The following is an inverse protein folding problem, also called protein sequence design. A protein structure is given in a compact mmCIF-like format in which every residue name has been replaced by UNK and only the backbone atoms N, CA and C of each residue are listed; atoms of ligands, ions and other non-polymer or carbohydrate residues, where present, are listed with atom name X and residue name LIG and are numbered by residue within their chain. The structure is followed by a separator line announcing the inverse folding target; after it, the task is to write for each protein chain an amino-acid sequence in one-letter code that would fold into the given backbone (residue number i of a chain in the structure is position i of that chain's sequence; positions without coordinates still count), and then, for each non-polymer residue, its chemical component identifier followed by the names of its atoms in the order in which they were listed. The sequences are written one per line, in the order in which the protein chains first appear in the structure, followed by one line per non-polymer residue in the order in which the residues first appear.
data_IF_034271807865
#
_entry.id   IF_034271807865
#
_cell.length_a   1.000
_cell.length_b   1.000
_cell.length_c   1.000
_cell.angle_alpha   90.00
_cell.angle_beta   90.00
_cell.angle_gamma   90.00
#
_symmetry.space_group_name_H-M   'P 1'
#
loop_
_entity.id
_entity.type
_entity.pdbx_description
1 polymer ?
#
# COMPACT_ATOMS: atom_id res chain seq x y z
N UNK A 1 -8.85 -16.59 -0.30
CA UNK A 1 -8.12 -16.45 1.29
C UNK A 1 -6.91 -15.26 1.21
N UNK A 2 -5.88 -16.02 0.46
CA UNK A 2 -4.46 -15.14 -0.55
C UNK A 2 -5.20 -13.75 -0.80
N UNK A 3 -6.32 -13.77 -1.21
CA UNK A 3 -6.99 -11.99 -1.60
C UNK A 3 -7.34 -11.42 -0.68
N UNK A 4 -7.06 -11.36 0.81
CA UNK A 4 -7.64 -10.65 1.91
C UNK A 4 -6.63 -10.81 2.72
N UNK A 5 -5.50 -10.66 2.28
CA UNK A 5 -4.04 -10.14 3.30
C UNK A 5 -4.08 -9.04 2.80
N UNK A 6 -4.44 -8.02 2.44
CA UNK A 6 -5.01 -6.28 2.67
C UNK A 6 -5.90 -5.98 3.63
N UNK A 7 -6.81 -6.84 3.57
CA UNK A 7 -7.48 -6.53 4.63
C UNK A 7 -7.22 -6.88 6.00
N UNK A 8 -6.31 -8.03 5.98
CA UNK A 8 -5.40 -8.21 7.21
C UNK A 8 -4.53 -7.53 7.88
N UNK A 9 -3.74 -6.96 6.70
CA UNK A 9 -2.78 -5.95 6.88
C UNK A 9 -3.31 -4.66 7.55
N UNK A 10 -4.39 -4.51 7.20
CA UNK A 10 -5.07 -3.11 7.46
C UNK A 10 -5.60 -3.31 8.97
N UNK A 11 -6.44 -4.87 9.70
CA UNK A 11 -6.80 -4.81 10.75
C UNK A 11 -5.57 -4.64 11.64
N UNK A 12 -4.11 -5.48 11.38
CA UNK A 12 -3.02 -5.71 12.06
C UNK A 12 -2.50 -4.00 12.05
N UNK A 13 -2.93 -3.61 10.97
CA UNK A 13 -1.85 -2.38 11.45
C UNK A 13 -3.14 -1.08 12.19
N UNK A 14 -4.11 -1.31 12.28
CA UNK A 14 -5.30 -0.57 13.09
C UNK A 14 -5.01 -1.06 14.41
N UNK A 15 -4.56 -2.74 14.92
CA UNK A 15 -4.17 -2.99 16.05
C UNK A 15 -3.22 -2.39 16.82
N UNK A 16 -2.03 -2.59 15.85
CA UNK A 16 -0.91 -2.24 16.49
C UNK A 16 -0.35 -1.14 16.49
N UNK A 17 -1.29 0.06 15.90
CA UNK A 17 -1.15 1.14 15.56
C UNK A 17 -2.04 2.06 17.45
N UNK A 18 -3.04 1.02 17.31
CA UNK A 18 -4.15 1.26 18.14
C UNK A 18 -4.69 2.65 18.19
N UNK A 19 -5.78 3.19 19.27
CA UNK A 19 -6.35 4.46 19.21
C UNK A 19 -5.55 5.88 18.77
N UNK A 20 -5.50 6.78 17.69
CA UNK A 20 -4.77 7.78 17.78
C UNK A 20 -5.50 8.91 18.04
N UNK A 21 -4.86 10.01 17.95
CA UNK A 21 -5.62 11.25 18.48
C UNK A 21 -6.84 11.71 18.51
N UNK A 22 -7.49 11.37 17.28
CA UNK A 22 -8.56 11.62 16.84
C UNK A 22 -9.73 10.63 17.45
N UNK A 23 -9.17 9.53 18.14
CA UNK A 23 -10.18 8.79 18.77
C UNK A 23 -11.14 9.18 19.82
N UNK A 24 -12.72 8.55 19.98
CA UNK A 24 -13.42 9.20 20.91
C UNK A 24 -12.51 8.75 21.96
N UNK A 25 -11.81 7.52 22.55
CA UNK A 25 -11.05 6.99 24.04
C UNK A 25 -9.88 8.32 23.77
N UNK A 26 -9.49 8.86 23.20
CA UNK A 26 -8.43 9.74 23.49
C UNK A 26 -9.10 11.18 23.78
N UNK A 27 -9.71 11.53 23.42
CA UNK A 27 -10.90 12.97 23.73
C UNK A 27 -11.66 12.49 24.97
N UNK A 28 -11.49 11.40 25.62
CA UNK A 28 -12.07 10.85 26.88
C UNK A 28 -11.15 11.00 27.36
N UNK A 29 -9.58 11.16 27.67
CA UNK A 29 -8.45 10.22 28.27
C UNK A 29 -8.37 9.33 28.35
N UNK A 30 -8.66 7.94 28.16
CA UNK A 30 -8.77 6.37 28.09
C UNK A 30 -7.51 6.22 27.58
N UNK A 31 -7.05 6.43 26.73
CA UNK A 31 -5.66 6.07 25.80
C UNK A 31 -4.67 7.20 25.94
N UNK A 32 -3.38 6.88 25.72
CA UNK A 32 -2.55 7.79 25.18
C UNK A 32 -1.64 7.46 23.76
N UNK A 33 -1.57 8.78 23.16
CA UNK A 33 -0.64 8.62 22.09
C UNK A 33 -0.05 7.84 21.93
N UNK A 34 -0.18 6.58 20.55
CA UNK A 34 1.17 6.00 20.34
C UNK A 34 2.62 6.08 19.95
N UNK A 35 3.59 5.53 20.45
CA UNK A 35 4.67 5.87 20.39
C UNK A 35 5.55 5.55 19.35
N UNK A 36 6.15 6.48 18.67
CA UNK A 36 6.65 6.56 17.31
C UNK A 36 7.41 4.54 16.72
N UNK A 37 8.05 3.91 17.91
CA UNK A 37 8.14 2.53 17.70
C UNK A 37 6.49 2.13 17.61
N UNK A 38 5.94 2.21 18.00
CA UNK A 38 4.75 1.34 18.08
C UNK A 38 3.85 1.11 16.59
N UNK A 39 3.81 2.73 16.29
CA UNK A 39 3.73 3.08 14.46
C UNK A 39 4.68 2.73 14.07
N UNK A 40 5.64 2.68 13.79
CA UNK A 40 6.66 1.75 13.45
C UNK A 40 6.73 0.30 12.67
N UNK A 41 6.27 -0.27 13.74
CA UNK A 41 6.14 -1.65 14.31
C UNK A 41 4.70 -1.77 12.77
N UNK A 42 3.74 -1.35 13.26
CA UNK A 42 2.42 -0.84 12.55
C UNK A 42 2.13 -1.14 10.67
N UNK A 43 2.91 0.41 11.01
CA UNK A 43 3.72 0.74 9.38
C UNK A 43 4.14 -0.95 8.92
N UNK A 44 5.25 -1.34 9.21
CA UNK A 44 6.07 -2.46 8.89
C UNK A 44 5.21 -3.31 8.67
N UNK A 45 4.16 -4.19 9.36
CA UNK A 45 3.49 -5.17 9.37
C UNK A 45 2.22 -4.63 8.05
N UNK A 46 2.10 -3.62 7.89
CA UNK A 46 1.15 -3.07 6.55
C UNK A 46 1.87 -3.10 5.03
N UNK A 47 2.88 -2.56 5.31
CA UNK A 47 3.77 -3.20 4.12
C UNK A 47 4.43 -4.14 3.88
N UNK A 48 4.37 -5.36 4.40
CA UNK A 48 4.09 -6.84 4.29
C UNK A 48 3.00 -7.37 4.18
N UNK A 49 1.94 -6.92 4.84
CA UNK A 49 0.70 -7.00 3.84
C UNK A 49 0.49 -6.88 2.71
N UNK A 50 0.53 -5.34 3.00
CA UNK A 50 0.14 -4.93 0.93
C UNK A 50 1.23 -5.66 -0.14
N UNK A 51 2.19 -5.47 0.03
CA UNK A 51 3.56 -5.87 -0.82
C UNK A 51 3.40 -7.23 -1.06
N UNK A 52 3.03 -8.01 -0.23
CA UNK A 52 2.66 -9.98 -0.19
C UNK A 52 1.41 -9.70 -0.90
N UNK A 53 0.14 -9.18 -1.02
CA UNK A 53 -0.99 -8.86 -1.60
C UNK A 53 -0.64 -8.41 -2.88
N UNK A 54 -0.29 -7.38 -3.23
CA UNK A 54 0.35 -6.93 -4.65
C UNK A 54 1.28 -8.59 -5.45
N UNK A 55 1.78 -9.18 -4.89
CA UNK A 55 2.89 -10.05 -5.28
C UNK A 55 1.87 -11.55 -5.55
N UNK A 56 1.36 -11.40 -4.79
CA UNK A 56 0.02 -12.72 -4.75
C UNK A 56 -1.24 -12.39 -6.37
N UNK A 57 -1.30 -11.29 -5.92
CA UNK A 57 -2.52 -11.09 -7.13
C UNK A 57 -1.53 -10.93 -8.46
N UNK A 58 -0.62 -9.98 -8.24
CA UNK A 58 0.25 -10.31 -9.90
C UNK A 58 0.37 -11.88 -10.36
N UNK A 59 1.01 -12.86 -9.43
CA UNK A 59 1.14 -14.17 -9.67
C UNK A 59 0.51 -15.36 -9.98
N UNK A 60 -0.64 -14.75 -9.15
CA UNK A 60 -2.46 -16.17 -9.69
C UNK A 60 -2.80 -15.03 -10.89
N UNK A 61 -2.99 -13.78 -10.97
CA UNK A 61 -4.08 -13.17 -11.88
C UNK A 61 -3.35 -12.87 -13.68
N UNK A 62 -2.26 -12.48 -13.37
CA UNK A 62 -1.37 -11.64 -14.85
C UNK A 62 -0.21 -12.48 -14.78
N UNK A 63 0.92 -13.05 -14.13
CA UNK A 63 1.45 -14.05 -14.63
C UNK A 63 1.24 -15.69 -14.92
N UNK A 64 0.87 -15.95 -14.09
CA UNK A 64 -0.12 -17.33 -13.78
C UNK A 64 -1.02 -17.99 -15.09
N UNK A 65 -2.04 -16.88 -14.90
CA UNK A 65 -3.21 -16.91 -15.72
C UNK A 65 -3.58 -15.97 -16.00
N UNK A 66 -3.16 -15.16 -17.47
CA UNK A 66 -3.24 -13.95 -18.12
C UNK A 66 -4.71 -14.14 -18.84
N UNK A 67 -5.01 -15.22 -19.76
CA UNK A 67 -6.24 -15.35 -20.21
C UNK A 67 -7.37 -14.81 -18.92
N UNK A 68 -7.50 -14.94 -17.26
CA UNK A 68 -7.97 -14.16 -16.55
C UNK A 68 -8.37 -12.71 -16.72
N UNK A 69 -7.91 -11.98 -17.11
CA UNK A 69 -7.66 -10.67 -16.97
C UNK A 69 -7.89 -10.24 -18.54
N UNK A 70 -7.37 -11.40 -19.69
CA UNK A 70 -8.19 -11.00 -21.21
C UNK A 70 -9.61 -10.87 -21.08
N UNK A 71 -10.11 -11.84 -20.37
CA UNK A 71 -12.03 -12.32 -20.53
C UNK A 71 -12.48 -11.43 -20.02
N UNK A 72 -11.76 -10.64 -18.66
CA UNK A 72 -12.87 -9.73 -17.53
C UNK A 72 -12.66 -8.49 -18.71
N UNK A 73 -11.46 -8.00 -19.40
CA UNK A 73 -11.19 -7.22 -20.35
C UNK A 73 -12.46 -6.94 -21.58
N UNK A 74 -12.18 -8.11 -21.99
CA UNK A 74 -13.16 -8.60 -23.07
C UNK A 74 -14.68 -8.89 -22.70
N UNK A 75 -15.16 -8.81 -21.63
CA UNK A 75 -16.49 -9.14 -21.27
C UNK A 75 -17.45 -7.23 -21.11
N UNK A 76 -15.99 -6.73 -20.61
CA UNK A 76 -16.31 -5.03 -19.89
C UNK A 76 -16.06 -4.26 -21.45
N UNK A 77 -16.21 -5.02 -22.41
CA UNK A 77 -15.73 -4.36 -23.79
C UNK A 77 -14.72 -2.57 -24.00
N UNK A 78 -14.04 -3.06 -23.06
CA UNK A 78 -13.15 -1.53 -22.49
C UNK A 78 -11.85 -2.45 -22.67
N UNK A 79 -10.94 -1.98 -23.71
CA UNK A 79 -9.39 -1.95 -23.86
C UNK A 79 -8.32 -1.30 -22.74
N UNK A 80 -7.96 -1.96 -21.71
CA UNK A 80 -7.13 -1.39 -20.90
C UNK A 80 -5.25 -1.72 -21.33
N UNK A 81 -5.27 -2.17 -22.75
CA UNK A 81 -4.00 -2.42 -23.42
C UNK A 81 -2.94 -0.65 -23.38
N UNK A 82 -2.92 -0.09 -22.37
CA UNK A 82 -2.57 0.81 -22.36
C UNK A 82 -1.19 1.30 -23.70
N UNK A 83 -0.38 0.21 -23.69
CA UNK A 83 0.36 0.04 -24.72
C UNK A 83 0.58 0.00 -26.13
N UNK A 84 -1.17 -0.73 -26.07
CA UNK A 84 -1.85 -0.29 -27.84
C UNK A 84 -1.93 0.50 -27.89
N UNK A 85 -2.71 1.39 -26.48
CA UNK A 85 -3.02 2.87 -27.09
C UNK A 85 -1.98 4.20 -27.50
N UNK A 86 -1.00 3.83 -26.58
CA UNK A 86 0.07 4.22 -27.07
C UNK A 86 0.83 4.13 -28.49
N UNK A 87 0.20 3.22 -29.19
CA UNK A 87 1.50 2.48 -30.41
C UNK A 87 2.16 1.62 -30.34
N UNK A 88 2.29 1.46 -29.09
CA UNK A 88 3.43 0.26 -29.02
C UNK A 88 2.88 -1.39 -29.27
N UNK A 89 4.07 -2.18 -30.17
CA UNK A 89 3.28 -3.55 -30.99
C UNK A 89 3.33 -4.68 -29.64
N UNK A 90 2.43 -4.20 -28.40
CA UNK A 90 2.04 -5.40 -27.40
C UNK A 90 0.62 -5.87 -27.75
N UNK A 91 0.74 -7.22 -27.78
CA UNK A 91 -0.12 -8.10 -27.28
C UNK A 91 -1.32 -8.08 -25.84
N UNK A 92 -2.02 -8.19 -25.92
CA UNK A 92 -3.13 -8.52 -24.54
C UNK A 92 -2.08 -8.92 -23.54
N UNK A 93 -1.99 -10.42 -23.81
CA UNK A 93 -1.09 -11.13 -22.85
C UNK A 93 0.28 -10.80 -22.45
N UNK A 94 1.14 -10.15 -23.46
CA UNK A 94 2.31 -9.38 -23.03
C UNK A 94 1.99 -8.22 -22.39
N UNK A 95 1.09 -7.67 -22.65
CA UNK A 95 1.05 -6.26 -21.32
C UNK A 95 0.16 -7.05 -20.30
N UNK A 96 -0.43 -7.43 -20.45
CA UNK A 96 -0.57 -8.02 -19.37
C UNK A 96 0.58 -8.93 -18.29
N UNK A 97 0.92 -9.07 -19.05
CA UNK A 97 2.34 -10.27 -17.85
C UNK A 97 3.27 -8.82 -17.67
N UNK A 98 3.36 -7.77 -18.69
CA UNK A 98 4.65 -7.04 -17.70
C UNK A 98 3.97 -6.29 -17.14
N UNK A 99 2.41 -5.75 -16.98
CA UNK A 99 1.68 -5.44 -15.51
C UNK A 99 2.35 -6.34 -14.33
N UNK A 100 1.58 -7.60 -14.65
CA UNK A 100 2.09 -8.51 -13.66
C UNK A 100 3.62 -8.30 -12.89
N UNK A 101 4.86 -8.44 -13.94
CA UNK A 101 6.61 -7.55 -13.34
C UNK A 101 6.12 -6.72 -12.49
N UNK A 102 5.47 -5.40 -13.28
CA UNK A 102 5.69 -4.23 -12.46
C UNK A 102 4.60 -4.59 -11.11
N UNK A 103 3.97 -5.28 -11.20
CA UNK A 103 3.06 -5.11 -9.50
C UNK A 103 4.44 -5.91 -8.57
N UNK A 104 4.81 -7.57 -9.13
CA UNK A 104 5.88 -7.70 -8.34
C UNK A 104 6.83 -6.79 -7.66
N UNK A 105 7.26 -6.15 -8.83
CA UNK A 105 8.43 -5.15 -8.45
C UNK A 105 7.90 -4.18 -7.14
N UNK A 106 6.76 -3.65 -7.22
CA UNK A 106 5.94 -2.86 -6.75
C UNK A 106 5.84 -3.41 -5.46
N UNK A 107 5.39 -4.48 -4.48
CA UNK A 107 5.56 -5.28 -4.13
C UNK A 107 6.43 -5.12 -2.94
N UNK A 108 7.82 -5.93 -4.00
CA UNK A 108 9.51 -6.01 -3.39
C UNK A 108 9.46 -4.57 -3.02
N UNK A 109 9.26 -3.73 -3.53
CA UNK A 109 10.04 -1.74 -3.13
C UNK A 109 9.31 -1.37 -2.56
N UNK A 110 7.97 -1.57 -2.03
CA UNK A 110 7.00 -1.14 -0.96
C UNK A 110 7.30 -2.60 0.53
N UNK A 111 7.62 -3.49 0.21
CA UNK A 111 8.48 -4.68 1.59
C UNK A 111 9.43 -4.10 1.97
N UNK A 112 10.58 -3.74 0.96
CA UNK A 112 12.35 -3.17 1.36
C UNK A 112 11.95 -1.97 1.88
N UNK A 113 10.58 -1.39 1.69
CA UNK A 113 10.53 0.40 1.70
C UNK A 113 11.20 1.37 1.14
N UNK A 114 11.78 0.96 -0.26
CA UNK A 114 13.24 1.82 -0.71
C UNK A 114 12.34 3.16 -1.30
N UNK A 115 10.70 2.89 -1.79
CA UNK A 115 10.07 3.30 -3.10
C UNK A 115 9.04 3.74 -2.38
N UNK A 116 8.46 3.59 -1.00
CA UNK A 116 6.78 3.49 -1.01
C UNK A 116 5.94 4.13 -1.52
N UNK A 117 5.78 5.44 -0.97
CA UNK A 117 5.39 6.95 -1.48
C UNK A 117 4.94 7.09 -2.81
N UNK A 118 6.56 6.83 -3.57
CA UNK A 118 6.47 6.91 -5.35
C UNK A 118 5.63 5.32 -5.77
N UNK A 119 5.00 4.67 -5.24
CA UNK A 119 4.75 3.08 -5.68
C UNK A 119 3.09 3.84 -5.00
N UNK A 120 3.14 4.31 -4.54
CA UNK A 120 1.19 4.43 -3.96
C UNK A 120 0.89 5.08 -4.79
N UNK A 121 1.96 6.45 -5.12
CA UNK A 121 1.29 7.48 -6.41
C UNK A 121 1.19 7.06 -7.65
N UNK A 122 2.29 6.15 -7.71
CA UNK A 122 1.99 5.72 -9.60
C UNK A 122 1.15 4.54 -9.31
N UNK A 123 0.90 3.66 -8.58
CA UNK A 123 -0.26 2.62 -8.22
C UNK A 123 -1.54 3.47 -8.35
N UNK A 124 -1.68 4.13 -7.65
CA UNK A 124 -2.49 4.71 -7.86
C UNK A 124 -3.56 5.68 -8.49
N UNK A 125 -2.41 5.82 -9.80
CA UNK A 125 -3.50 5.82 -11.48
C UNK A 125 -3.98 5.08 -11.82
N UNK A 126 -4.00 3.50 -12.13
CA UNK A 126 -4.15 2.64 -12.87
C UNK A 126 -5.80 2.33 -11.94
N UNK A 127 -5.18 2.15 -10.37
CA UNK A 127 -6.60 2.07 -9.14
C UNK A 127 -8.09 2.78 -9.68
N UNK A 128 -7.32 4.24 -9.69
CA UNK A 128 -8.43 5.17 -10.39
C UNK A 128 -8.86 4.92 -12.05
N UNK A 129 -8.06 4.75 -12.68
CA UNK A 129 -8.06 4.57 -14.20
C UNK A 129 -9.62 3.42 -14.08
N UNK A 130 -9.11 2.52 -13.36
CA UNK A 130 -10.34 1.36 -13.37
C UNK A 130 -11.36 1.72 -12.63
N UNK A 131 -11.72 2.28 -11.71
CA UNK A 131 -12.68 3.28 -11.09
C UNK A 131 -13.66 3.79 -11.98
N UNK A 132 -12.65 4.68 -13.06
CA UNK A 132 -13.45 5.38 -14.28
C UNK A 132 -14.56 4.38 -15.09
N UNK A 133 -13.75 3.15 -15.20
CA UNK A 133 -14.48 1.94 -16.44
C UNK A 133 -15.60 1.26 -15.37
N UNK A 134 -15.72 0.61 -14.20
CA UNK A 134 -16.31 0.07 -13.26
C UNK A 134 -16.56 0.33 -12.47
N UNK A 135 -16.97 1.32 -12.19
CA UNK A 135 -17.91 2.21 -11.41
C UNK A 135 -17.31 1.94 -9.48
N UNK A 136 -18.80 1.70 -8.87
CA UNK A 136 -18.81 1.84 -7.47
C UNK A 136 -18.23 0.65 -6.39
N UNK A 137 -18.58 -0.68 -7.61
CA UNK A 137 -18.55 -2.17 -7.30
C UNK A 137 -16.69 -1.91 -7.03
N UNK A 138 -16.41 -1.49 -7.85
CA UNK A 138 -14.58 -1.31 -7.93
C UNK A 138 -14.52 -0.61 -6.60
N UNK A 139 -14.90 0.48 -6.63
CA UNK A 139 -14.72 1.72 -5.37
C UNK A 139 -14.85 0.72 -4.16
N UNK A 140 -15.73 -0.28 -4.22
CA UNK A 140 -15.82 -0.73 -2.60
C UNK A 140 -14.75 -1.49 -2.95
N UNK A 141 -14.41 -2.80 -3.72
CA UNK A 141 -13.42 -3.48 -3.77
C UNK A 141 -12.05 -2.92 -3.14
N UNK A 142 -11.79 -1.12 -3.38
CA UNK A 142 -10.85 -1.64 -3.40
C UNK A 142 -10.18 -0.37 -1.92
N UNK A 143 -11.50 -0.20 -1.18
CA UNK A 143 -11.22 0.71 0.15
C UNK A 143 -10.06 0.60 0.74
N UNK A 144 -9.88 -0.86 1.02
CA UNK A 144 -8.79 -0.96 1.91
C UNK A 144 -7.45 -1.03 1.13
N UNK A 145 -7.64 -0.75 0.11
CA UNK A 145 -6.31 -0.55 -0.59
C UNK A 145 -5.89 0.78 -0.61
N UNK A 146 -6.84 1.97 -0.72
CA UNK A 146 -7.04 3.00 -0.63
C UNK A 146 -6.17 3.76 0.83
N UNK A 147 -7.02 2.94 1.75
CA UNK A 147 -6.26 2.93 3.02
C UNK A 147 -5.17 3.30 3.43
N UNK A 148 -4.67 1.47 3.09
CA UNK A 148 -3.23 1.06 2.73
C UNK A 148 -2.21 2.18 2.26
N UNK A 149 -2.61 2.87 1.28
CA UNK A 149 -2.11 3.94 0.39
C UNK A 149 -1.92 5.34 1.34
N UNK A 150 -3.25 5.77 2.21
CA UNK A 150 -2.93 6.92 3.05
C UNK A 150 -1.92 6.92 3.62
N UNK A 151 -1.91 5.71 4.46
CA UNK A 151 -1.08 5.13 5.56
C UNK A 151 0.28 4.87 5.28
N UNK A 152 0.45 4.25 4.18
CA UNK A 152 1.86 4.85 3.67
C UNK A 152 2.24 6.09 2.86
N UNK A 153 1.28 6.63 2.37
CA UNK A 153 2.13 8.00 2.32
C UNK A 153 2.12 9.19 3.55
N UNK A 154 1.44 9.19 4.41
CA UNK A 154 1.26 10.06 5.59
C UNK A 154 2.37 9.37 6.47
N UNK A 155 2.82 8.85 6.28
CA UNK A 155 3.20 8.17 7.48
C UNK A 155 5.00 8.52 6.98
N UNK A 156 4.94 7.55 5.49
CA UNK A 156 5.86 8.01 4.64
C UNK A 156 6.81 9.13 4.46
N UNK A 157 5.70 10.66 4.54
CA UNK A 157 6.40 11.58 4.83
C UNK A 157 6.38 12.62 5.81
N UNK A 158 6.23 11.94 6.83
CA UNK A 158 6.15 12.18 8.09
C UNK A 158 8.08 12.52 8.78
N UNK A 159 8.36 13.66 8.60
CA UNK A 159 9.92 13.64 8.91
C UNK A 159 10.48 13.03 9.93
N UNK A 160 9.30 12.27 11.28
CA UNK A 160 9.81 11.49 12.40
C UNK A 160 9.11 10.17 12.01
N UNK A 161 8.62 9.81 10.91
CA UNK A 161 8.07 8.57 11.04
C UNK A 161 8.22 7.83 9.97
N UNK A 162 9.04 8.74 8.52
CA UNK A 162 10.03 8.27 7.15
C UNK A 162 11.30 7.40 7.73
N UNK A 163 12.00 7.56 8.40
CA UNK A 163 13.05 6.53 8.58
C UNK A 163 12.79 5.23 9.12
N UNK A 164 11.31 4.91 9.77
CA UNK A 164 10.51 3.87 10.09
C UNK A 164 9.88 3.44 8.93
N UNK A 165 9.63 3.87 8.23
CA UNK A 165 8.62 3.20 7.03
C UNK A 165 9.53 2.61 5.97
N UNK A 166 11.29 3.13 6.10
CA UNK A 166 12.13 3.02 4.55
C UNK A 166 12.92 1.85 5.43
N UNK A 167 12.48 1.04 6.67
CA UNK A 167 13.56 0.04 7.21
C UNK A 167 12.59 -1.54 6.52
N UNK A 168 13.51 -2.31 6.49
CA UNK A 168 13.41 -3.75 5.69
C UNK A 168 12.80 -4.38 7.03
N UNK A 169 13.90 -3.73 7.97
CA UNK A 169 13.22 -4.87 9.42
C UNK A 169 12.17 -3.97 10.20
N UNK A 170 11.47 -4.76 11.44
CA UNK A 170 10.62 -4.01 12.44
C UNK A 170 11.21 -3.06 13.20
N UNK A 171 11.06 -2.41 13.83
CA UNK A 171 11.69 -1.39 14.78
C UNK A 171 11.37 -2.14 16.22
N UNK A 172 12.72 -2.42 16.80
CA UNK A 172 12.73 -4.20 17.86
C UNK A 172 13.16 -2.83 19.50
N UNK A 173 13.64 -1.39 19.27
CA UNK A 173 13.82 -0.53 20.60
C UNK A 173 13.39 0.70 20.30
N UNK A 174 13.73 1.78 21.31
CA UNK A 174 13.50 2.96 21.26
C UNK A 174 14.71 3.32 20.86
N UNK A 175 14.76 3.68 19.82
CA UNK A 175 16.24 4.28 19.36
C UNK A 175 16.82 5.27 19.03
N UNK A 176 17.66 6.11 19.55
CA UNK A 176 18.02 7.43 20.32
C UNK A 176 18.00 8.67 19.30
N UNK A 177 17.74 8.10 17.87
CA UNK A 177 17.63 9.16 16.62
C UNK A 177 16.34 10.00 17.17
N UNK A 178 15.08 9.39 17.76
CA UNK A 178 14.26 9.99 17.44
C UNK A 178 13.86 11.09 18.38
N UNK A 179 14.47 10.64 19.52
CA UNK A 179 14.63 11.27 21.05
C UNK A 179 15.22 12.61 20.68
N UNK A 180 16.39 13.10 20.06
CA UNK A 180 17.22 14.32 19.61
C UNK A 180 16.07 14.81 19.04
N UNK A 181 15.47 14.81 18.25
CA UNK A 181 14.42 15.93 17.50
C UNK A 181 13.89 16.14 18.11
N UNK A 182 12.29 15.66 19.04
CA UNK A 182 11.80 15.87 20.25
C UNK A 182 12.64 17.09 20.99
N UNK A 183 13.90 16.67 22.26
CA UNK A 183 14.40 17.44 22.71
C UNK A 183 15.07 18.80 22.30
N UNK A 184 15.36 19.11 20.69
CA UNK A 184 15.57 20.09 20.44
C UNK A 184 14.47 21.31 20.42
N UNK A 185 12.92 20.57 20.04
CA UNK A 185 11.42 21.01 19.93
C UNK A 185 10.91 21.60 21.00
N UNK A 186 11.60 21.11 22.01
CA UNK A 186 10.64 21.27 23.78
C UNK A 186 12.06 23.02 23.90
N UNK A 187 12.89 22.81 23.47
CA UNK A 187 13.66 23.98 23.84
C UNK A 187 13.95 24.95 22.81
N UNK A 188 12.87 25.21 21.96
CA UNK A 188 12.71 26.27 21.32
C UNK A 188 11.46 27.26 21.60
#
# INVERSE_FOLDING_TARGET
ILHRVDMLGLALFLVLAGPGRWSADHELGRVQEPMTVQLGRAVWALKLAVGSALIAVAVSEKLANPDLARRFTDEQGVDLNVGRALGLPLGDTEFIRIAGAIEVLFGLLIISGALPQAIVLIAGVPFNLTLYFFGTNELLGHLPVYGAMLVLLVYGSDPVLRPLCSRLLPPLGAEPVVERGMSRRESA
#
